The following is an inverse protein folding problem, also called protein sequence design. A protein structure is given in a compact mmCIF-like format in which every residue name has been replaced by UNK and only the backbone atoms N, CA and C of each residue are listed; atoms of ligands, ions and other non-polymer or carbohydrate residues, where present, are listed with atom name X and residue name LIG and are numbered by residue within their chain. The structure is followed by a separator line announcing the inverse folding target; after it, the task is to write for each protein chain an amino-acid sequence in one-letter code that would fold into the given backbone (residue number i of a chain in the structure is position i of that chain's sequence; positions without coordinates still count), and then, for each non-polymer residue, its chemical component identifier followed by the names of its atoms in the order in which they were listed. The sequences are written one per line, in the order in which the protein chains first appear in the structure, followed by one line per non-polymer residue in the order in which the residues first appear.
data_IF_638847607808
#
_entry.id   IF_638847607808
#
_cell.length_a   1.000
_cell.length_b   1.000
_cell.length_c   1.000
_cell.angle_alpha   90.00
_cell.angle_beta   90.00
_cell.angle_gamma   90.00
#
_symmetry.space_group_name_H-M   'P 1'
#
loop_
_entity.id
_entity.type
_entity.pdbx_description
1 polymer ?
#
# COMPACT_ATOMS: atom_id res chain seq x y z
N UNK A 1 10.71 -21.24 -6.79
CA UNK A 1 9.47 -20.62 -6.75
C UNK A 1 9.04 -20.28 -5.27
N UNK A 2 8.38 -19.20 -4.57
CA UNK A 2 7.97 -19.08 -3.23
C UNK A 2 6.71 -19.39 -3.08
N UNK A 3 5.84 -19.02 -2.07
CA UNK A 3 4.65 -19.34 -1.84
C UNK A 3 3.76 -17.83 -2.09
N UNK A 4 2.63 -18.26 -2.99
CA UNK A 4 1.97 -17.09 -2.96
C UNK A 4 1.37 -16.10 -1.77
N UNK A 5 1.51 -14.84 -1.89
CA UNK A 5 0.91 -14.12 -0.89
C UNK A 5 -0.04 -14.81 -0.09
N UNK A 6 -1.28 -14.79 -0.71
CA UNK A 6 -2.50 -15.24 0.15
C UNK A 6 -2.22 -16.96 0.65
N UNK A 7 -1.34 -17.42 0.22
CA UNK A 7 -1.00 -18.84 1.16
C UNK A 7 -0.18 -18.06 2.48
N UNK A 8 0.83 -17.34 2.68
CA UNK A 8 1.64 -17.06 3.64
C UNK A 8 0.62 -16.39 4.35
N UNK A 9 -0.55 -15.62 3.94
CA UNK A 9 -1.75 -14.67 5.00
C UNK A 9 -1.94 -15.94 5.83
N UNK A 10 -2.81 -16.84 5.17
CA UNK A 10 -3.35 -18.02 5.95
C UNK A 10 -2.65 -18.67 6.61
N UNK A 11 -1.07 -18.91 6.62
CA UNK A 11 -0.34 -20.00 7.49
C UNK A 11 0.02 -18.43 8.32
N UNK A 12 0.05 -17.26 8.53
CA UNK A 12 0.35 -16.36 9.31
C UNK A 12 -1.03 -16.49 9.93
N UNK A 13 -2.28 -15.96 9.57
CA UNK A 13 -3.45 -15.68 10.26
C UNK A 13 -4.12 -16.87 11.30
N UNK A 14 -3.03 -18.57 11.45
CA UNK A 14 -3.37 -19.58 11.71
C UNK A 14 -2.89 -19.27 13.32
N UNK A 15 -1.98 -18.25 13.34
CA UNK A 15 -0.82 -17.70 15.08
C UNK A 15 -1.62 -16.26 15.34
N UNK A 16 -2.29 -15.52 13.93
CA UNK A 16 -1.97 -14.02 14.49
C UNK A 16 -3.50 -14.13 14.98
N UNK A 17 -4.28 -14.72 14.70
CA UNK A 17 -5.76 -14.71 15.15
C UNK A 17 -5.48 -14.97 16.52
N UNK A 18 -5.19 -16.57 16.71
CA UNK A 18 -5.77 -16.69 18.40
C UNK A 18 -4.88 -15.41 18.90
N UNK A 19 -3.76 -15.52 18.85
CA UNK A 19 -2.72 -14.13 19.71
C UNK A 19 -3.59 -13.08 19.44
N UNK A 20 -4.21 -12.07 18.63
CA UNK A 20 -4.96 -10.93 18.76
C UNK A 20 -6.46 -11.39 20.03
N UNK A 21 -6.83 -12.43 19.34
CA UNK A 21 -8.04 -12.38 20.24
C UNK A 21 -7.86 -12.84 21.52
N UNK A 22 -6.48 -13.02 22.00
CA UNK A 22 -6.37 -13.34 23.64
C UNK A 22 -5.54 -11.92 24.14
N UNK A 23 -5.29 -10.81 23.25
CA UNK A 23 -4.97 -9.82 23.67
C UNK A 23 -6.28 -9.09 23.60
N UNK A 24 -6.79 -8.76 23.12
CA UNK A 24 -8.22 -8.52 22.78
C UNK A 24 -9.41 -9.01 24.19
N UNK A 25 -9.10 -9.72 25.04
CA UNK A 25 -9.39 -10.61 25.92
C UNK A 25 -8.90 -10.07 27.32
N UNK A 26 -7.55 -9.95 27.19
CA UNK A 26 -6.82 -9.31 28.39
C UNK A 26 -6.59 -8.16 28.29
N UNK A 27 -6.79 -7.47 27.30
CA UNK A 27 -6.56 -5.88 27.07
C UNK A 27 -7.78 -4.98 26.83
N UNK A 28 -9.05 -5.38 26.28
CA UNK A 28 -9.83 -5.16 25.80
C UNK A 28 -9.49 -4.72 23.79
N UNK A 29 -10.76 -5.02 23.39
CA UNK A 29 -10.61 -5.10 22.21
C UNK A 29 -9.81 -3.67 21.34
N UNK A 30 -10.17 -2.58 22.06
CA UNK A 30 -9.39 -1.09 21.49
C UNK A 30 -7.79 -0.65 21.57
N UNK A 31 -7.42 -1.23 22.44
CA UNK A 31 -6.31 -1.23 23.09
C UNK A 31 -5.09 -2.50 22.46
N UNK A 32 -6.05 -3.40 22.18
CA UNK A 32 -4.89 -5.03 21.27
C UNK A 32 -5.29 -4.54 20.28
N UNK A 33 -6.26 -4.20 19.05
CA UNK A 33 -6.51 -3.62 17.71
C UNK A 33 -5.51 -2.32 17.78
N UNK A 34 -5.38 -1.34 18.32
CA UNK A 34 -4.36 -0.02 18.57
C UNK A 34 -2.97 -1.03 18.49
N UNK A 35 -2.47 -2.07 19.07
CA UNK A 35 -0.94 -2.42 19.28
C UNK A 35 -0.88 -2.88 18.45
N UNK A 36 -1.48 -3.51 17.58
CA UNK A 36 -1.56 -4.78 16.48
C UNK A 36 -1.01 -3.46 15.05
N UNK A 37 -2.42 -2.75 15.57
CA UNK A 37 -1.79 -1.56 13.91
C UNK A 37 -0.47 -1.63 14.19
N UNK A 38 -0.06 -0.71 15.40
CA UNK A 38 1.25 -0.43 15.80
C UNK A 38 2.77 -0.97 15.20
N UNK A 39 2.68 -2.10 15.41
CA UNK A 39 3.20 -2.89 15.59
C UNK A 39 3.23 -3.66 14.15
N UNK A 40 2.62 -4.11 13.07
CA UNK A 40 2.11 -4.26 11.82
C UNK A 40 2.53 -3.70 10.76
N UNK A 41 1.53 -2.23 11.29
CA UNK A 41 1.89 -0.75 10.47
C UNK A 41 3.29 -0.51 10.44
N UNK A 42 4.45 -0.67 11.45
CA UNK A 42 5.71 -0.48 11.31
C UNK A 42 5.99 -1.52 10.27
N UNK A 43 6.52 -2.63 10.85
CA UNK A 43 6.68 -3.56 9.66
C UNK A 43 6.06 -3.09 8.18
N UNK A 44 5.28 -2.87 7.95
CA UNK A 44 4.41 -2.74 6.54
C UNK A 44 4.87 -1.99 6.15
N UNK A 45 5.30 -0.60 6.46
CA UNK A 45 5.96 0.47 5.99
C UNK A 45 7.12 0.17 5.67
N UNK A 46 8.16 -0.72 6.33
CA UNK A 46 9.49 -1.06 6.29
C UNK A 46 9.24 -2.09 4.57
N UNK A 47 8.17 -2.88 4.70
CA UNK A 47 8.00 -3.83 3.46
C UNK A 47 7.84 -2.88 2.19
N UNK A 48 6.77 -1.89 2.54
CA UNK A 48 6.80 -1.26 1.57
C UNK A 48 8.18 -0.25 1.04
N UNK A 49 8.76 0.36 1.81
CA UNK A 49 9.89 0.97 1.17
C UNK A 49 10.33 -0.14 0.25
N UNK A 50 11.05 -1.17 1.21
CA UNK A 50 11.89 -2.11 0.68
C UNK A 50 11.34 -2.61 -1.07
N UNK A 51 9.86 -2.62 -0.71
CA UNK A 51 9.44 -3.25 -1.96
C UNK A 51 9.83 -2.04 -3.15
N UNK A 52 9.36 -0.88 -3.03
CA UNK A 52 9.07 0.33 -3.77
C UNK A 52 10.84 0.81 -4.30
N UNK A 53 11.85 0.87 -3.46
CA UNK A 53 13.23 0.67 -3.70
C UNK A 53 13.72 -0.27 -4.84
N UNK A 54 12.58 -1.77 -4.71
CA UNK A 54 13.73 -2.59 -5.60
C UNK A 54 12.67 -2.81 -6.80
N UNK A 55 11.80 -1.70 -7.22
CA UNK A 55 10.96 -1.56 -8.18
C UNK A 55 12.16 -1.04 -9.62
N UNK A 56 11.95 -1.48 -10.50
CA UNK A 56 12.83 -0.78 -11.94
C UNK A 56 12.52 0.22 -12.57
N UNK A 57 10.70 0.50 -12.87
CA UNK A 57 9.94 0.83 -13.71
C UNK A 57 10.35 2.32 -13.18
N UNK A 58 9.88 3.34 -14.61
CA UNK A 58 10.43 4.85 -14.08
C UNK A 58 9.07 5.62 -13.26
N UNK A 59 8.21 5.01 -13.87
CA UNK A 59 6.53 5.50 -13.98
C UNK A 59 6.03 4.87 -12.77
N UNK A 60 5.55 6.07 -11.96
CA UNK A 60 4.82 5.69 -10.55
C UNK A 60 3.61 4.62 -10.95
N UNK A 61 2.54 4.90 -12.18
CA UNK A 61 1.21 4.02 -11.99
C UNK A 61 1.74 2.63 -12.52
N UNK A 62 2.95 2.62 -13.24
CA UNK A 62 3.12 0.84 -13.25
C UNK A 62 3.73 0.43 -12.56
N UNK A 63 4.31 1.21 -11.77
CA UNK A 63 4.95 0.33 -10.13
C UNK A 63 3.77 -0.23 -9.54
N UNK A 64 2.67 0.68 -9.29
CA UNK A 64 1.48 0.18 -8.70
C UNK A 64 0.57 -1.12 -9.42
N UNK A 65 0.77 -0.37 -10.61
CA UNK A 65 0.08 -1.77 -11.15
C UNK A 65 0.92 -3.37 -11.06
N UNK A 66 2.42 -2.86 -10.94
CA UNK A 66 2.91 -4.58 -10.66
C UNK A 66 2.36 -4.98 -9.29
N UNK A 67 2.35 -4.06 -8.39
CA UNK A 67 2.06 -4.31 -7.15
C UNK A 67 0.71 -5.13 -6.70
N UNK A 68 0.08 -4.62 -7.39
CA UNK A 68 -1.78 -5.16 -7.70
C UNK A 68 -1.45 -6.57 -8.42
N UNK A 69 -0.66 -6.77 -9.83
CA UNK A 69 -0.57 -8.29 -10.69
C UNK A 69 0.20 -8.95 -9.01
N UNK A 70 1.06 -8.89 -8.45
CA UNK A 70 1.42 -9.64 -7.29
C UNK A 70 1.27 -10.07 -6.01
N UNK A 71 -0.33 -8.82 -5.87
CA UNK A 71 -1.27 -9.03 -4.99
C UNK A 71 -2.69 -10.19 -5.55
N UNK A 72 -2.70 -10.09 -6.42
CA UNK A 72 -3.24 -10.92 -7.32
C UNK A 72 -2.96 -12.15 -7.71
N UNK A 73 -1.41 -12.69 -7.52
CA UNK A 73 -0.89 -14.11 -7.93
C UNK A 73 -1.09 -15.29 -6.97
N UNK A 74 -1.79 -16.41 -8.18
CA UNK A 74 -1.98 -17.48 -7.47
C UNK A 74 -3.97 -17.16 -7.19
N UNK A 75 -4.38 -16.17 -7.94
CA UNK A 75 -6.05 -15.56 -8.37
C UNK A 75 -6.91 -15.45 -6.46
N UNK A 76 -5.73 -15.08 -5.97
CA UNK A 76 -5.84 -13.93 -4.76
C UNK A 76 -6.93 -12.98 -5.10
N UNK A 77 -6.68 -11.77 -5.48
CA UNK A 77 -8.00 -11.04 -6.37
C UNK A 77 -8.13 -10.84 -7.61
N UNK A 78 -10.00 -10.30 -8.00
CA UNK A 78 -10.25 -10.08 -8.91
C UNK A 78 -10.27 -8.25 -8.84
N UNK A 79 -9.54 -7.84 -10.14
CA UNK A 79 -9.77 -6.09 -9.61
C UNK A 79 -9.58 -5.22 -11.44
N UNK A 80 -10.60 -4.62 -11.59
CA UNK A 80 -10.58 -3.76 -12.52
C UNK A 80 -9.81 -2.50 -12.70
N UNK A 81 -8.97 -1.83 -13.63
CA UNK A 81 -8.08 -0.58 -13.75
C UNK A 81 -9.55 0.10 -13.73
N UNK A 82 -9.49 1.70 -13.39
CA UNK A 82 -10.96 2.09 -13.50
C UNK A 82 -9.71 3.43 -14.20
N UNK A 83 -8.49 3.84 -13.76
CA UNK A 83 -7.66 5.23 -14.13
C UNK A 83 -6.48 4.88 -13.84
N UNK A 84 -5.78 5.01 -15.13
CA UNK A 84 -3.78 4.48 -14.93
C UNK A 84 -3.75 5.92 -15.57
N UNK A 85 -3.30 7.20 -15.17
CA UNK A 85 -2.41 8.41 -15.44
C UNK A 85 -1.51 8.68 -14.47
N UNK A 86 -0.34 9.55 -14.83
CA UNK A 86 0.75 10.20 -14.23
C UNK A 86 0.44 10.90 -12.83
N UNK A 87 -0.79 10.89 -12.80
CA UNK A 87 -1.12 11.70 -11.53
C UNK A 87 -2.10 10.69 -10.54
N UNK A 88 -2.76 9.85 -11.39
CA UNK A 88 -3.30 8.76 -10.45
C UNK A 88 -3.42 7.45 -11.20
N UNK A 89 -3.71 6.34 -9.72
CA UNK A 89 -4.08 4.87 -10.30
C UNK A 89 -5.26 4.64 -9.76
N UNK A 90 -6.17 4.42 -10.09
CA UNK A 90 -7.47 4.17 -9.88
C UNK A 90 -8.18 2.75 -9.89
N UNK A 91 -8.47 1.85 -8.99
CA UNK A 91 -8.79 0.41 -9.34
C UNK A 91 -9.88 -0.38 -8.19
N UNK A 92 -10.71 -0.91 -8.89
CA UNK A 92 -11.88 -1.76 -7.91
C UNK A 92 -11.64 -3.01 -7.75
N UNK A 93 -11.11 -3.56 -6.74
CA UNK A 93 -10.89 -4.87 -6.41
C UNK A 93 -12.59 -5.41 -6.40
N UNK A 94 -12.85 -6.40 -7.19
CA UNK A 94 -14.28 -7.13 -7.24
C UNK A 94 -14.13 -8.66 -6.75
N UNK A 95 -13.34 -9.33 -6.91
CA UNK A 95 -13.30 -10.27 -6.03
C UNK A 95 -12.19 -10.48 -5.02
N UNK A 96 -12.14 -11.11 -3.55
CA UNK A 96 -11.01 -11.21 -2.83
C UNK A 96 -11.18 -12.33 -1.89
N UNK A 97 -10.46 -13.33 -2.01
CA UNK A 97 -9.91 -14.67 -1.39
C UNK A 97 -9.63 -14.54 -0.02
N UNK A 98 -9.15 -13.30 0.05
CA UNK A 98 -8.60 -12.82 1.56
C UNK A 98 -9.85 -12.81 2.73
N UNK A 99 -11.04 -12.00 1.98
CA UNK A 99 -11.96 -11.98 2.31
C UNK A 99 -12.86 -13.18 3.07
N UNK A 100 -13.09 -13.78 1.58
CA UNK A 100 -13.42 -15.46 1.55
C UNK A 100 -12.63 -16.17 2.72
N UNK A 101 -11.18 -16.35 2.48
CA UNK A 101 -10.70 -16.97 3.87
C UNK A 101 -10.84 -16.48 5.42
N UNK A 102 -11.07 -15.34 5.24
CA UNK A 102 -11.59 -14.93 6.67
C UNK A 102 -12.69 -14.90 7.40
N UNK A 103 -13.35 -15.04 6.24
CA UNK A 103 -14.83 -15.38 6.19
C UNK A 103 -15.30 -16.22 7.19
N UNK A 104 -14.49 -17.60 6.39
CA UNK A 104 -14.80 -18.98 6.37
C UNK A 104 -14.38 -19.31 7.99
N UNK A 105 -12.96 -18.29 8.54
CA UNK A 105 -12.40 -18.52 9.94
C UNK A 105 -13.53 -18.11 10.81
N UNK A 106 -14.54 -17.00 10.65
CA UNK A 106 -15.01 -16.53 11.49
C UNK A 106 -14.16 -15.23 12.15
N UNK A 107 -13.23 -14.92 11.37
CA UNK A 107 -12.64 -13.67 11.88
C UNK A 107 -12.61 -12.58 11.21
N UNK A 108 -13.59 -11.85 10.02
CA UNK A 108 -13.85 -10.89 9.03
C UNK A 108 -13.20 -9.68 9.82
N UNK A 109 -13.33 -8.95 10.82
CA UNK A 109 -12.77 -8.02 11.37
C UNK A 109 -11.42 -8.14 11.83
N UNK A 110 -10.55 -9.25 12.13
CA UNK A 110 -8.95 -9.98 12.23
C UNK A 110 -8.62 -9.44 10.80
N UNK A 111 -9.44 -9.68 9.32
CA UNK A 111 -8.62 -10.31 8.16
C UNK A 111 -8.72 -8.57 8.21
N UNK A 112 -9.90 -7.72 8.06
CA UNK A 112 -9.82 -6.24 7.94
C UNK A 112 -8.61 -5.63 9.17
N UNK A 113 -8.15 -6.00 9.82
CA UNK A 113 -7.04 -5.20 10.72
C UNK A 113 -5.62 -6.02 10.51
N UNK A 114 -5.49 -7.53 9.78
CA UNK A 114 -4.44 -8.10 9.46
C UNK A 114 -4.25 -8.17 8.24
N UNK A 115 -4.89 -7.85 7.35
CA UNK A 115 -4.74 -7.58 5.75
C UNK A 115 -5.49 -6.22 4.92
N UNK A 116 -6.18 -6.22 5.51
CA UNK A 116 -6.65 -4.57 4.60
C UNK A 116 -6.14 -3.48 5.46
N UNK A 117 -6.20 -3.17 6.75
CA UNK A 117 -5.57 -2.09 7.01
C UNK A 117 -4.06 -2.02 6.85
N UNK A 118 -3.51 -2.49 6.51
CA UNK A 118 -1.75 -2.71 6.32
C UNK A 118 -1.03 -2.04 5.20
N UNK A 119 -2.36 -2.02 3.73
CA UNK A 119 -2.31 -1.17 2.90
C UNK A 119 -1.97 0.00 3.13
N UNK A 120 -2.37 1.01 4.00
CA UNK A 120 -2.06 2.09 4.21
C UNK A 120 -0.69 2.23 4.48
N UNK A 121 -0.42 1.67 5.62
CA UNK A 121 1.48 2.00 6.25
C UNK A 121 2.31 1.15 5.22
N UNK A 122 2.03 0.50 4.23
CA UNK A 122 2.03 -0.56 3.25
C UNK A 122 2.88 0.86 2.20
N UNK A 123 1.73 1.36 1.46
CA UNK A 123 1.85 2.98 1.02
C UNK A 123 2.67 3.69 1.40
N UNK A 124 2.25 4.18 2.87
CA UNK A 124 3.32 5.28 2.95
C UNK A 124 4.89 4.96 2.96
N UNK A 125 5.18 3.63 3.22
CA UNK A 125 6.52 3.14 2.73
C UNK A 125 7.44 3.65 1.29
N UNK A 126 6.44 3.60 0.04
CA UNK A 126 6.34 4.11 -1.24
C UNK A 126 7.06 5.91 -0.89
N UNK A 127 6.96 6.30 0.27
CA UNK A 127 7.47 8.45 0.31
C UNK A 127 6.00 8.98 -0.07
N UNK A 128 6.63 10.36 0.26
CA UNK A 128 5.75 11.36 0.12
C UNK A 128 4.58 11.36 -1.38
N UNK A 129 5.45 10.57 -2.92
CA UNK A 129 5.05 10.72 -3.76
C UNK A 129 3.36 9.80 -3.68
N UNK A 130 2.93 9.02 -3.23
CA UNK A 130 1.93 8.20 -3.21
C UNK A 130 1.00 8.22 -2.29
N UNK A 131 -0.23 8.73 -2.12
CA UNK A 131 -0.57 8.65 -1.17
C UNK A 131 -2.23 7.94 -1.70
N UNK A 132 -2.56 6.78 -0.51
CA UNK A 132 -3.88 5.93 -1.24
C UNK A 132 -5.04 6.25 0.12
N UNK A 133 -5.85 6.33 -0.78
CA UNK A 133 -7.42 6.76 -0.44
C UNK A 133 -8.30 5.50 -1.01
N UNK A 134 -9.15 4.83 0.36
CA UNK A 134 -10.20 3.52 0.01
C UNK A 134 -11.26 3.74 1.21
N UNK A 135 -12.28 3.76 0.59
CA UNK A 135 -13.32 4.12 1.82
C UNK A 135 -14.28 2.83 2.31
N UNK A 136 -13.87 1.80 1.14
CA UNK A 136 -14.92 0.73 1.32
C UNK A 136 -13.74 -1.03 1.30
N UNK A 137 -14.06 -2.03 2.20
CA UNK A 137 -13.69 -2.93 1.72
C UNK A 137 -14.77 -4.14 1.48
N UNK A 138 -14.01 -5.19 0.50
CA UNK A 138 -14.90 -6.63 0.16
C UNK A 138 -14.89 -6.94 1.96
N UNK A 139 -13.79 -7.20 2.92
CA UNK A 139 -13.76 -7.98 4.05
C UNK A 139 -14.82 -7.33 5.20
N UNK A 140 -15.14 -6.12 4.73
CA UNK A 140 -16.15 -5.19 5.83
C UNK A 140 -17.95 -5.66 4.89
N UNK A 141 -17.65 -6.13 4.09
CA UNK A 141 -19.13 -6.48 3.55
C UNK A 141 -19.70 -5.75 2.06
N UNK A 142 -18.93 -4.54 1.92
CA UNK A 142 -18.73 -4.15 0.25
C UNK A 142 -18.86 -4.95 -0.80
N UNK A 143 -19.28 -4.38 -1.80
CA UNK A 143 -19.00 -5.41 -3.27
C UNK A 143 -18.16 -5.08 -3.88
N UNK A 144 -17.75 -4.09 -3.17
CA UNK A 144 -15.48 -4.02 -4.19
C UNK A 144 -14.89 -3.04 -3.08
N UNK A 145 -13.78 -3.40 -3.43
CA UNK A 145 -13.11 -1.92 -2.77
C UNK A 145 -12.23 -1.38 -3.84
N UNK A 146 -12.21 0.08 -3.07
CA UNK A 146 -11.98 1.27 -4.08
C UNK A 146 -11.09 1.74 -3.48
N UNK A 147 -9.87 1.36 -4.24
CA UNK A 147 -8.41 1.89 -4.02
C UNK A 147 -8.14 3.11 -4.94
N UNK A 148 -7.94 3.69 -4.48
CA UNK A 148 -7.68 5.37 -5.29
C UNK A 148 -6.29 5.73 -5.05
N UNK A 149 -5.54 5.76 -5.51
CA UNK A 149 -4.03 6.31 -5.59
C UNK A 149 -3.62 7.73 -6.27
N UNK A 150 -3.60 8.76 -5.69
CA UNK A 150 -2.89 10.22 -5.99
C UNK A 150 -1.48 10.27 -6.03
N UNK A 151 -0.56 10.45 -6.90
CA UNK A 151 0.51 10.64 -7.43
C UNK A 151 1.06 12.06 -7.30
N UNK A 152 1.53 12.09 -6.65
CA UNK A 152 2.75 13.29 -6.16
C UNK A 152 3.88 13.81 -7.31
N UNK A 153 4.00 14.48 -8.34
CA UNK A 153 4.99 14.64 -8.99
C UNK A 153 5.35 15.41 -8.34
N UNK A 154 7.27 15.33 -7.84
CA UNK A 154 8.47 16.49 -7.63
C UNK A 154 8.23 17.42 -8.84
N UNK A 155 8.01 18.04 -8.55
CA UNK A 155 8.37 19.74 -9.06
C UNK A 155 9.45 19.92 -9.78
N UNK A 156 9.63 19.41 -10.77
CA UNK A 156 10.99 19.58 -11.07
C UNK A 156 11.26 20.93 -11.28
N UNK A 157 12.56 21.54 -9.92
CA UNK A 157 12.90 22.75 -10.31
C UNK A 157 13.35 23.08 -11.53
N UNK A 158 12.49 23.94 -12.33
CA UNK A 158 12.89 24.91 -13.58
C UNK A 158 13.44 26.42 -12.25
N UNK A 159 14.62 26.06 -12.59
CA UNK A 159 15.80 27.14 -11.80
C UNK A 159 17.09 26.98 -12.21
N UNK A 160 17.78 26.47 -13.06
CA UNK A 160 18.39 26.89 -13.40
C UNK A 160 18.80 27.99 -14.66
N UNK A 161 18.53 29.25 -14.22
CA UNK A 161 19.01 30.63 -14.96
C UNK A 161 20.15 30.59 -14.80
N UNK A 162 21.14 30.65 -16.09
CA UNK A 162 21.95 30.51 -16.74
C UNK A 162 21.90 32.53 -16.84
N UNK A 163 22.51 33.32 -15.60
CA UNK A 163 22.81 34.24 -16.07
C UNK A 163 24.23 34.61 -15.83
N UNK A 164 25.02 34.12 -16.92
CA UNK A 164 26.14 34.31 -17.33
C UNK A 164 26.29 35.96 -18.20
N UNK A 165 25.86 36.92 -17.95
CA UNK A 165 26.60 38.18 -18.29
C UNK A 165 27.72 38.39 -17.63
N UNK A 166 28.83 38.42 -18.11
CA UNK A 166 30.03 38.73 -18.27
C UNK A 166 29.82 40.58 -18.89
N UNK A 167 30.47 41.63 -17.84
CA UNK A 167 31.10 42.65 -18.74
C UNK A 167 32.24 43.03 -18.04
N UNK A 168 33.01 42.41 -18.93
CA UNK A 168 34.62 43.24 -19.04
C UNK A 168 34.45 44.56 -18.79
N UNK A 169 35.66 45.21 -18.30
CA UNK A 169 36.11 47.00 -18.56
C UNK A 169 37.58 46.82 -17.85
N UNK A 170 38.38 46.51 -19.01
CA UNK A 170 39.92 47.15 -18.86
C UNK A 170 39.42 48.83 -18.93
N UNK A 171 40.61 49.32 -18.36
CA UNK A 171 41.16 50.29 -18.50
C UNK A 171 42.53 50.71 -17.23
N UNK A 172 43.65 51.00 -17.72
CA UNK A 172 44.54 51.17 -17.94
C UNK A 172 44.58 53.32 -17.85
N UNK A 173 45.39 53.86 -17.20
CA UNK A 173 46.37 53.89 -17.39
C UNK A 173 46.71 53.47 -16.04
#
# INVERSE_FOLDING_TARGET
MGLPLIERVKIQAQVLVPLVRTLQAELGEERANALVRKSIGALYRQFGDAWWRAQHETKVEDRLAKAFEAFAAGDAIDYEVVKQTPDAFELNVTGCRYAKFYQELGAPELGFLLTCDVDFPFTEGFGGDVRLTRTQTIMQGASHCDFRYKLHREKEEQGRSSDGSGTGRAREP
#
